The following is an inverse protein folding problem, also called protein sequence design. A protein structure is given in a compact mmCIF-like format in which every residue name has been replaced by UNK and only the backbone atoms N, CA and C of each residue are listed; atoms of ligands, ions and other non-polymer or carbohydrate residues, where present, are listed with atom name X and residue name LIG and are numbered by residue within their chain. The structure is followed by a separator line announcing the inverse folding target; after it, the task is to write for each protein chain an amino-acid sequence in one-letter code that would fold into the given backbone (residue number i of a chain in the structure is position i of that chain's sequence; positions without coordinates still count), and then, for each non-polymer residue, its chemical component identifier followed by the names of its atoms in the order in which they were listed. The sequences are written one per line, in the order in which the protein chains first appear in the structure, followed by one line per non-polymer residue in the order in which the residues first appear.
data_IF_748867702675
#
_entry.id   IF_748867702675
#
_cell.length_a   1.000
_cell.length_b   1.000
_cell.length_c   1.000
_cell.angle_alpha   90.00
_cell.angle_beta   90.00
_cell.angle_gamma   90.00
#
_symmetry.space_group_name_H-M   'P 1'
#
loop_
_entity.id
_entity.type
_entity.pdbx_description
1 polymer ?
#
# COMPACT_ATOMS: atom_id res chain seq x y z
N UNK A 1 14.32 1.74 9.88
CA UNK A 1 13.68 0.95 8.80
C UNK A 1 12.95 1.86 8.48
N UNK A 2 12.70 2.40 7.02
CA UNK A 2 11.73 3.64 7.08
C UNK A 2 10.33 3.07 6.50
N UNK A 3 9.32 4.02 7.24
CA UNK A 3 8.21 3.87 7.77
C UNK A 3 7.61 3.38 6.49
N UNK A 4 8.21 4.11 5.08
CA UNK A 4 7.52 3.30 3.92
C UNK A 4 7.70 1.42 3.84
N UNK A 5 8.33 1.09 4.60
CA UNK A 5 8.35 -0.08 4.80
C UNK A 5 7.76 -1.13 5.93
N UNK A 6 6.69 -0.38 6.34
CA UNK A 6 6.01 -1.03 7.51
C UNK A 6 4.60 -0.55 7.07
N UNK A 7 4.06 -1.83 7.60
CA UNK A 7 2.57 -1.74 7.95
C UNK A 7 2.18 -0.68 8.52
N UNK A 8 1.15 -0.07 8.11
CA UNK A 8 0.44 1.23 8.64
C UNK A 8 -1.34 0.23 8.15
N UNK A 9 -2.00 0.64 10.09
CA UNK A 9 -3.27 0.56 9.78
C UNK A 9 -3.58 1.97 9.12
N UNK A 10 -4.41 2.30 8.71
CA UNK A 10 -4.89 3.74 8.10
C UNK A 10 -5.84 3.35 8.71
N UNK A 11 -7.06 2.28 8.85
CA UNK A 11 -7.78 2.91 9.53
C UNK A 11 -8.11 3.27 10.46
N UNK A 12 -6.84 3.86 11.72
CA UNK A 12 -6.51 4.68 12.48
C UNK A 12 -6.50 5.98 12.20
N UNK A 13 -7.14 6.76 10.91
CA UNK A 13 -6.98 8.05 10.28
C UNK A 13 -8.79 8.16 10.38
N UNK A 14 -9.39 7.08 10.24
CA UNK A 14 -10.91 7.20 10.29
C UNK A 14 -11.14 7.30 11.99
N UNK A 15 -10.59 6.73 12.62
CA UNK A 15 -11.28 6.32 13.88
C UNK A 15 -10.97 7.47 14.95
N UNK A 16 -9.29 8.45 14.30
CA UNK A 16 -9.07 9.74 15.13
C UNK A 16 -8.96 10.71 14.25
N UNK A 17 -9.52 11.42 14.22
CA UNK A 17 -9.16 13.08 13.41
C UNK A 17 -8.46 13.01 12.51
N UNK A 18 -8.43 13.23 11.61
CA UNK A 18 -7.02 12.92 10.25
C UNK A 18 -6.63 14.73 10.16
N UNK A 19 -7.12 15.19 10.42
CA UNK A 19 -6.66 17.05 10.54
C UNK A 19 -5.58 16.43 11.52
N UNK A 20 -6.01 16.27 12.86
CA UNK A 20 -4.62 16.77 14.15
C UNK A 20 -3.34 15.66 14.00
N UNK A 21 -3.73 14.69 12.47
CA UNK A 21 -2.46 13.88 11.99
C UNK A 21 -1.72 14.56 11.25
N UNK A 22 -2.25 15.47 10.24
CA UNK A 22 -2.02 16.62 8.90
C UNK A 22 -1.34 17.40 9.45
N UNK A 23 -1.88 18.28 10.80
CA UNK A 23 -0.99 19.71 11.86
C UNK A 23 -0.44 19.03 12.45
N UNK A 24 0.10 18.35 12.98
CA UNK A 24 1.54 17.25 13.70
C UNK A 24 2.12 16.91 13.01
N UNK A 25 2.19 16.67 11.86
CA UNK A 25 2.86 16.02 11.11
C UNK A 25 3.42 14.97 11.39
N UNK A 26 2.44 13.67 11.78
CA UNK A 26 2.44 12.20 12.54
C UNK A 26 1.45 11.29 11.90
N UNK A 27 2.05 9.94 12.17
CA UNK A 27 1.26 9.21 11.43
C UNK A 27 0.74 7.65 12.19
N UNK A 28 -0.14 7.41 12.69
CA UNK A 28 -0.31 6.48 13.51
C UNK A 28 0.01 5.26 12.96
N UNK A 29 0.66 4.06 13.03
CA UNK A 29 0.81 3.05 12.85
C UNK A 29 0.26 1.62 12.52
N UNK A 30 -0.32 1.90 14.21
CA UNK A 30 -0.76 0.68 14.75
C UNK A 30 -1.44 0.99 15.97
N UNK A 31 -2.52 0.08 16.36
CA UNK A 31 -3.17 0.48 18.20
C UNK A 31 -3.47 -0.71 18.63
N UNK A 32 -3.17 -1.01 19.77
CA UNK A 32 -3.72 -2.26 20.27
C UNK A 32 -5.00 -2.02 21.60
N UNK A 33 -5.23 -2.12 22.75
CA UNK A 33 -5.95 -2.46 23.83
C UNK A 33 -5.07 -0.97 24.64
N UNK A 34 -3.93 -1.37 24.47
CA UNK A 34 -3.16 -0.24 25.86
C UNK A 34 -2.64 0.92 25.06
N UNK A 35 -2.03 0.48 23.86
CA UNK A 35 -1.15 1.34 23.37
C UNK A 35 -0.96 1.91 21.63
N UNK A 36 -0.96 3.00 21.80
CA UNK A 36 -0.85 3.25 19.86
C UNK A 36 0.43 3.87 19.81
N UNK A 37 0.65 3.38 18.64
CA UNK A 37 2.01 3.88 17.69
C UNK A 37 1.87 4.49 16.79
N UNK A 38 3.06 5.58 16.90
CA UNK A 38 3.01 7.21 16.23
C UNK A 38 4.53 7.16 15.80
N UNK A 39 4.15 7.44 14.39
CA UNK A 39 5.55 7.85 13.94
C UNK A 39 5.83 9.48 13.88
N UNK A 40 6.91 9.81 14.09
CA UNK A 40 6.68 11.58 14.36
C UNK A 40 8.07 11.21 13.48
N UNK A 41 8.60 13.28 13.36
CA UNK A 41 10.18 14.00 12.82
C UNK A 41 9.91 14.57 13.73
N UNK A 42 11.51 15.21 13.40
CA UNK A 42 12.06 16.30 14.21
C UNK A 42 11.18 17.60 14.80
N UNK A 43 10.40 17.94 13.84
CA UNK A 43 9.05 18.76 14.00
C UNK A 43 7.85 18.75 14.58
N UNK A 44 7.78 17.12 14.83
CA UNK A 44 6.88 16.59 16.00
C UNK A 44 6.48 17.45 17.68
N UNK A 45 5.55 17.71 17.77
CA UNK A 45 5.31 18.26 19.42
C UNK A 45 4.80 16.82 19.95
N UNK A 46 6.35 16.30 20.50
CA UNK A 46 6.01 15.40 21.33
C UNK A 46 5.20 15.13 22.53
N UNK A 47 5.41 16.05 23.74
CA UNK A 47 4.65 16.48 24.90
C UNK A 47 3.22 16.74 24.81
N UNK A 48 2.86 17.54 23.47
CA UNK A 48 0.91 18.05 23.03
C UNK A 48 0.81 16.50 22.55
N UNK A 49 1.47 15.93 21.83
CA UNK A 49 0.96 14.40 21.55
C UNK A 49 0.56 13.59 22.73
N UNK A 50 1.21 13.31 23.41
CA UNK A 50 1.19 12.21 24.47
C UNK A 50 -0.06 12.69 24.93
N UNK A 51 -0.25 14.23 25.65
CA UNK A 51 -1.23 14.81 26.55
C UNK A 51 -2.47 14.37 25.76
N UNK A 52 -2.70 14.41 24.51
CA UNK A 52 -3.39 14.33 23.48
C UNK A 52 -4.59 13.05 23.62
N UNK A 53 -3.53 11.33 23.72
CA UNK A 53 -4.46 10.33 23.76
C UNK A 53 -4.22 9.84 25.16
N UNK A 54 -5.74 9.08 25.15
CA UNK A 54 -6.04 8.28 26.63
C UNK A 54 -4.85 7.07 26.79
N UNK A 55 -4.38 6.38 25.74
CA UNK A 55 -3.71 5.43 25.47
C UNK A 55 -1.66 5.44 25.72
N UNK A 56 -1.35 4.71 25.95
CA UNK A 56 0.13 4.85 25.88
C UNK A 56 1.12 5.14 24.94
N UNK A 57 1.30 6.46 24.62
CA UNK A 57 1.49 6.58 23.24
C UNK A 57 3.38 6.61 22.82
N UNK A 58 3.45 5.18 22.00
CA UNK A 58 4.69 4.75 21.71
C UNK A 58 5.66 5.39 20.42
N UNK A 59 5.78 6.16 19.88
CA UNK A 59 7.12 6.90 19.21
C UNK A 59 8.46 6.34 18.46
N UNK A 60 8.15 6.50 16.90
CA UNK A 60 9.24 6.11 16.84
C UNK A 60 9.65 7.35 15.54
N UNK A 61 11.05 7.43 14.91
CA UNK A 61 11.54 8.98 14.83
C UNK A 61 11.58 8.31 13.19
N UNK A 62 10.77 9.30 11.95
CA UNK A 62 10.84 9.04 11.05
C UNK A 62 11.55 10.26 10.11
N UNK A 63 11.65 10.31 9.21
CA UNK A 63 12.17 10.79 8.15
C UNK A 63 10.71 12.24 7.64
N UNK A 64 10.66 13.35 7.93
CA UNK A 64 9.87 14.21 7.68
C UNK A 64 9.38 14.18 6.15
N UNK A 65 9.99 14.08 4.97
CA UNK A 65 9.54 13.64 4.01
C UNK A 65 8.76 12.65 3.60
N UNK A 66 8.76 11.59 4.36
CA UNK A 66 8.00 10.57 4.13
C UNK A 66 7.01 10.29 5.05
N UNK A 67 6.78 10.81 6.11
CA UNK A 67 5.74 11.46 6.69
C UNK A 67 4.27 12.14 6.24
N UNK A 68 5.42 13.15 5.75
CA UNK A 68 4.57 13.96 4.28
C UNK A 68 4.06 13.75 3.51
N UNK A 69 4.81 12.73 3.11
CA UNK A 69 4.21 11.95 1.60
C UNK A 69 3.33 10.65 1.84
N UNK A 70 3.18 10.36 2.98
CA UNK A 70 2.57 9.92 3.34
C UNK A 70 1.24 10.08 4.04
N UNK A 71 0.95 11.57 4.24
CA UNK A 71 0.02 12.23 4.48
C UNK A 71 -0.86 12.82 3.61
N UNK A 72 -0.14 13.32 2.13
CA UNK A 72 -0.09 13.95 1.11
C UNK A 72 -1.98 13.30 0.63
N UNK A 73 -1.25 11.99 0.50
CA UNK A 73 -2.67 11.01 -0.24
C UNK A 73 -3.36 10.22 0.68
N UNK A 74 -3.78 10.54 2.00
CA UNK A 74 -3.84 9.79 3.29
C UNK A 74 -5.84 9.34 2.54
N UNK A 75 -6.49 9.89 1.98
CA UNK A 75 -7.65 9.24 1.97
C UNK A 75 -7.54 8.14 0.56
N UNK A 76 -6.64 8.46 -0.43
CA UNK A 76 -6.61 7.15 -1.16
C UNK A 76 -5.44 6.27 -0.52
N UNK A 77 -4.94 5.94 0.42
CA UNK A 77 -4.29 5.49 1.21
C UNK A 77 -5.41 4.70 2.01
N UNK A 78 -5.85 5.48 2.63
CA UNK A 78 -7.46 4.58 3.44
C UNK A 78 -8.61 3.86 2.40
N UNK A 79 -8.73 4.14 1.43
CA UNK A 79 -9.48 3.54 0.11
C UNK A 79 -8.73 2.25 -0.36
N UNK A 80 -7.54 1.86 -0.39
CA UNK A 80 -6.66 0.67 -0.68
C UNK A 80 -6.26 0.31 0.45
N UNK A 81 -5.85 0.78 1.63
CA UNK A 81 -5.99 -0.27 2.18
C UNK A 81 -7.13 -0.67 2.90
N UNK A 82 -8.57 -0.53 2.71
CA UNK A 82 -9.83 -1.20 2.89
C UNK A 82 -10.05 -1.90 2.12
N UNK A 83 -9.48 -1.32 0.56
CA UNK A 83 -9.59 -2.77 -0.04
C UNK A 83 -9.01 -3.88 -0.49
N UNK A 84 -7.90 -3.69 0.12
CA UNK A 84 -6.31 -4.76 0.70
C UNK A 84 -7.27 -5.59 1.65
N UNK A 85 -7.25 -5.44 2.98
CA UNK A 85 -7.88 -6.15 3.70
C UNK A 85 -9.02 -6.72 2.93
N UNK A 86 -10.06 -6.30 2.29
CA UNK A 86 -11.33 -7.12 2.03
C UNK A 86 -10.62 -8.15 0.45
N UNK A 87 -9.91 -7.65 0.05
CA UNK A 87 -9.05 -9.08 -1.04
C UNK A 87 -8.53 -9.79 -0.40
N UNK A 88 -8.07 -9.93 0.96
CA UNK A 88 -7.61 -10.85 1.93
C UNK A 88 -8.36 -11.83 2.70
N UNK A 89 -9.17 -11.01 3.09
CA UNK A 89 -10.71 -11.84 4.15
C UNK A 89 -11.55 -12.32 3.21
N UNK A 90 -11.83 -11.90 2.04
CA UNK A 90 -13.15 -12.59 1.20
C UNK A 90 -12.41 -13.28 0.62
N UNK A 91 -12.49 -14.85 1.11
CA UNK A 91 -12.14 -16.26 0.67
C UNK A 91 -12.59 -16.21 -0.79
N UNK A 92 -12.00 -16.17 -1.94
CA UNK A 92 -11.86 -16.26 -3.53
C UNK A 92 -12.89 -15.26 -4.22
N UNK A 93 -13.38 -14.04 -3.71
CA UNK A 93 -13.82 -13.15 -3.98
C UNK A 93 -13.27 -12.17 -5.46
N UNK A 94 -12.71 -12.48 -6.32
CA UNK A 94 -12.18 -11.48 -7.12
C UNK A 94 -12.80 -10.44 -7.65
N UNK A 95 -13.74 -10.06 -6.75
CA UNK A 95 -14.22 -8.83 -7.22
C UNK A 95 -13.55 -7.68 -6.13
N UNK A 96 -13.37 -8.14 -4.89
CA UNK A 96 -12.95 -6.90 -4.28
C UNK A 96 -11.14 -6.75 -4.56
N UNK A 97 -10.78 -7.93 -5.04
CA UNK A 97 -9.24 -7.69 -5.56
C UNK A 97 -9.38 -6.83 -6.83
N UNK A 98 -10.27 -7.29 -8.10
CA UNK A 98 -10.62 -6.58 -8.85
C UNK A 98 -10.95 -5.08 -8.50
N UNK A 99 -11.49 -4.39 -7.73
CA UNK A 99 -11.95 -3.08 -7.20
C UNK A 99 -10.50 -2.76 -6.55
N UNK A 100 -9.54 -3.20 -5.85
CA UNK A 100 -8.75 -2.54 -5.22
C UNK A 100 -7.44 -2.54 -6.71
N UNK A 101 -7.42 -3.55 -7.56
CA UNK A 101 -6.51 -3.11 -9.02
C UNK A 101 -7.07 -1.92 -9.40
N UNK A 102 -8.31 -1.48 -9.64
CA UNK A 102 -8.67 -0.53 -10.57
C UNK A 102 -8.73 0.82 -9.55
N UNK A 103 -8.57 0.88 -8.07
CA UNK A 103 -8.59 1.80 -7.30
C UNK A 103 -6.75 2.33 -7.52
N UNK A 104 -5.80 1.51 -7.62
CA UNK A 104 -4.58 1.09 -7.48
C UNK A 104 -4.22 1.50 -8.89
N UNK A 105 -4.70 1.25 -9.99
CA UNK A 105 -4.45 2.20 -11.47
C UNK A 105 -4.29 3.33 -11.43
N UNK A 106 -5.78 3.83 -11.03
CA UNK A 106 -6.13 5.24 -10.82
C UNK A 106 -5.44 5.84 -10.17
N UNK A 107 -5.06 5.56 -9.01
CA UNK A 107 -4.15 6.06 -8.18
C UNK A 107 -2.50 6.59 -8.86
N UNK A 108 -2.05 4.98 -9.38
CA UNK A 108 -0.85 5.31 -10.02
C UNK A 108 -1.07 6.70 -11.30
N UNK A 109 -2.04 6.60 -12.22
CA UNK A 109 -2.22 7.45 -13.09
C UNK A 109 -2.12 8.92 -12.55
N UNK A 110 -2.89 9.16 -11.56
CA UNK A 110 -2.81 10.37 -10.43
C UNK A 110 -1.54 10.87 -10.29
N UNK A 111 -0.40 9.94 -10.18
CA UNK A 111 0.70 9.96 -9.91
C UNK A 111 1.83 10.36 -11.03
N UNK A 112 1.35 9.65 -11.96
CA UNK A 112 1.86 9.71 -13.30
C UNK A 112 2.88 8.16 -13.49
N UNK A 113 2.57 7.24 -12.50
CA UNK A 113 3.87 5.81 -13.15
C UNK A 113 3.60 5.76 -14.55
N UNK A 114 4.76 5.40 -14.96
CA UNK A 114 5.01 4.69 -16.02
C UNK A 114 4.64 2.71 -15.91
N UNK A 115 4.96 2.67 -14.60
CA UNK A 115 5.12 1.53 -14.34
C UNK A 115 4.72 0.88 -12.57
N UNK A 116 4.26 0.13 -12.10
CA UNK A 116 3.64 -0.27 -11.16
C UNK A 116 4.75 -1.99 -10.86
N UNK A 117 5.39 -1.57 -9.91
CA UNK A 117 6.09 -2.90 -9.55
C UNK A 117 5.47 -3.40 -8.03
N UNK A 118 5.55 -4.71 -8.07
CA UNK A 118 4.55 -5.59 -6.71
C UNK A 118 5.68 -6.60 -6.44
N UNK A 119 6.17 -6.25 -4.99
CA UNK A 119 7.63 -7.06 -4.95
C UNK A 119 7.12 -7.44 -3.43
N UNK A 120 7.10 -9.15 -3.02
CA UNK A 120 6.75 -9.64 -1.36
C UNK A 120 8.26 -9.13 -1.01
N UNK A 121 8.16 -8.58 0.24
CA UNK A 121 9.66 -8.68 0.88
C UNK A 121 9.60 -8.74 2.51
N UNK A 122 10.11 -9.52 2.73
CA UNK A 122 9.68 -10.00 4.48
C UNK A 122 8.36 -10.38 4.80
N UNK A 123 7.62 -10.03 5.71
CA UNK A 123 6.55 -10.05 5.95
C UNK A 123 5.21 -8.79 5.37
N UNK A 124 6.08 -7.97 4.29
CA UNK A 124 5.15 -7.44 3.63
C UNK A 124 4.94 -7.68 1.96
N UNK A 125 4.11 -6.51 1.70
CA UNK A 125 3.75 -6.40 -0.08
C UNK A 125 3.97 -5.30 -0.18
N UNK A 126 4.94 -4.80 -0.78
CA UNK A 126 5.46 -3.39 -1.43
C UNK A 126 5.11 -3.04 -2.61
N UNK A 127 4.19 -1.78 -2.84
CA UNK A 127 3.71 -1.40 -4.21
C UNK A 127 4.50 -0.01 -4.75
N UNK A 128 5.23 -0.13 -5.65
CA UNK A 128 5.77 0.33 -6.05
C UNK A 128 5.57 1.41 -7.29
N UNK A 129 5.68 2.53 -7.49
CA UNK A 129 5.84 3.41 -8.42
C UNK A 129 6.72 3.58 -9.45
N UNK A 130 6.88 3.70 -10.39
CA UNK A 130 7.84 4.61 -11.43
C UNK A 130 7.64 5.92 -11.69
N UNK A 131 7.67 6.91 -11.24
CA UNK A 131 7.30 8.32 -11.38
C UNK A 131 8.60 9.36 -11.82
N UNK A 132 8.49 9.49 -12.88
CA UNK A 132 10.02 10.31 -13.55
C UNK A 132 10.79 9.80 -13.25
N UNK A 133 11.05 8.17 -13.86
CA UNK A 133 12.09 7.54 -14.14
C UNK A 133 12.63 6.75 -12.80
N UNK A 134 12.17 7.53 -11.66
CA UNK A 134 12.64 6.87 -10.46
C UNK A 134 11.77 6.31 -9.31
N UNK A 135 12.21 4.81 -9.16
CA UNK A 135 10.92 3.85 -8.49
C UNK A 135 11.00 3.77 -7.23
N UNK A 136 10.01 4.49 -6.80
CA UNK A 136 9.23 4.85 -5.41
C UNK A 136 8.22 3.29 -4.84
N UNK A 137 8.78 3.74 -3.26
CA UNK A 137 7.43 2.74 -2.52
C UNK A 137 6.40 3.80 -2.43
N UNK A 138 5.31 3.10 -2.54
CA UNK A 138 4.09 4.20 -2.48
C UNK A 138 3.33 3.30 -1.23
N UNK A 139 2.88 1.87 -1.22
CA UNK A 139 2.33 1.55 -0.19
C UNK A 139 2.86 -0.08 0.47
N UNK A 140 2.84 -0.32 1.68
CA UNK A 140 3.50 -1.39 2.09
C UNK A 140 2.11 -2.13 2.84
N UNK A 141 2.14 -3.30 2.27
CA UNK A 141 0.23 -4.15 2.99
C UNK A 141 0.83 -5.66 3.24
N UNK A 142 0.37 -6.01 3.66
CA UNK A 142 0.45 -7.50 4.43
C UNK A 142 0.56 -8.47 3.39
N UNK A 143 2.02 -9.19 3.21
CA UNK A 143 2.60 -10.45 2.76
C UNK A 143 0.87 -10.95 2.10
N UNK A 144 0.30 -11.94 2.49
CA UNK A 144 -1.04 -12.17 2.08
C UNK A 144 -1.82 -11.47 1.25
N UNK A 145 -1.52 -9.98 1.20
CA UNK A 145 -2.18 -9.23 -0.29
C UNK A 145 -1.13 -10.02 -1.73
N UNK A 146 -0.02 -10.29 -1.55
CA UNK A 146 0.88 -10.56 -2.25
C UNK A 146 0.28 -11.83 -3.01
N UNK A 147 -0.08 -12.86 -2.24
CA UNK A 147 -0.60 -14.08 -2.83
C UNK A 147 -1.69 -13.69 -3.89
N UNK A 148 -2.93 -13.02 -3.36
CA UNK A 148 -4.03 -13.20 -3.52
C UNK A 148 -3.64 -11.88 -4.81
N UNK A 149 -3.02 -11.31 -5.05
CA UNK A 149 -2.83 -10.51 -6.08
C UNK A 149 -2.15 -10.70 -7.13
N UNK A 150 -1.49 -11.58 -6.63
CA UNK A 150 -0.77 -12.56 -7.85
C UNK A 150 -1.04 -12.87 -8.87
N UNK A 151 -2.12 -14.14 -8.04
CA UNK A 151 -2.94 -14.83 -8.17
C UNK A 151 -4.09 -13.99 -9.19
N UNK A 152 -4.88 -12.99 -8.84
CA UNK A 152 -5.52 -12.62 -9.76
C UNK A 152 -4.99 -11.91 -11.03
N UNK A 153 -3.92 -10.86 -10.96
CA UNK A 153 -3.43 -10.52 -12.02
C UNK A 153 -2.86 -11.25 -13.27
N UNK A 154 -2.57 -12.93 -12.99
CA UNK A 154 -2.07 -13.78 -13.75
C UNK A 154 -3.45 -14.22 -14.55
N UNK A 155 -4.25 -14.25 -13.62
CA UNK A 155 -5.62 -15.11 -14.40
C UNK A 155 -6.37 -14.32 -15.21
N UNK A 156 -6.14 -12.47 -14.33
CA UNK A 156 -6.86 -11.87 -16.01
C UNK A 156 -5.82 -11.61 -17.22
N UNK A 157 -4.83 -12.04 -16.74
CA UNK A 157 -3.56 -12.12 -17.87
C UNK A 157 -3.74 -13.56 -18.84
N UNK A 158 -4.44 -14.62 -18.61
CA UNK A 158 -4.54 -15.27 -18.87
C UNK A 158 -3.18 -16.18 -18.60
N UNK A 159 -2.33 -16.19 -17.85
CA UNK A 159 -1.25 -16.06 -17.24
C UNK A 159 -1.47 -17.78 -16.18
N UNK A 160 -0.56 -18.92 -16.35
CA UNK A 160 -0.88 -20.20 -15.02
C UNK A 160 -0.06 -19.58 -13.96
N UNK A 161 -1.38 -19.17 -13.32
CA UNK A 161 -1.28 -18.68 -11.39
C UNK A 161 -0.13 -19.79 -10.31
N UNK A 162 -0.26 -21.54 -11.24
CA UNK A 162 0.86 -22.19 -10.43
C UNK A 162 1.93 -21.99 -10.74
N UNK A 163 2.87 -21.16 -11.75
CA UNK A 163 3.73 -21.19 -12.17
C UNK A 163 4.81 -19.94 -11.89
N UNK A 164 5.75 -20.06 -10.66
CA UNK A 164 6.45 -19.10 -10.39
C UNK A 164 7.50 -19.08 -10.15
N UNK A 165 8.10 -20.11 -10.78
CA UNK A 165 9.90 -20.07 -11.31
C UNK A 165 10.26 -19.68 -12.47
N UNK A 166 9.21 -19.52 -13.26
CA UNK A 166 10.03 -18.89 -14.77
C UNK A 166 8.85 -17.44 -14.47
N UNK A 167 10.13 -16.96 -15.38
CA UNK A 167 9.38 -15.32 -16.18
C UNK A 167 8.20 -15.76 -17.13
N UNK A 168 7.02 -15.05 -16.84
CA UNK A 168 5.93 -14.71 -17.74
C UNK A 168 5.44 -13.44 -17.79
N UNK A 169 5.24 -13.57 -19.18
CA UNK A 169 4.66 -11.98 -19.96
C UNK A 169 3.13 -12.35 -19.98
N UNK A 170 2.16 -11.29 -19.79
CA UNK A 170 0.94 -11.06 -20.44
C UNK A 170 0.34 -9.63 -20.52
N UNK A 171 -0.70 -10.06 -20.84
CA UNK A 171 -1.77 -8.92 -21.51
C UNK A 171 -3.07 -8.68 -20.29
N UNK A 172 -3.53 -7.51 -20.22
CA UNK A 172 -4.73 -7.80 -19.69
C UNK A 172 -5.60 -6.07 -20.02
N UNK A 173 -6.96 -5.82 -20.29
CA UNK A 173 -7.50 -4.23 -20.19
C UNK A 173 -8.42 -4.44 -19.41
N UNK A 174 -8.67 -2.86 -19.11
CA UNK A 174 -9.71 -2.60 -17.46
C UNK A 174 -10.36 -1.38 -18.61
N UNK A 175 -11.54 -1.08 -17.98
CA UNK A 175 -12.18 -0.07 -18.00
C UNK A 175 -12.21 0.73 -17.48
N UNK A 176 -12.17 1.92 -16.82
CA UNK A 176 -11.70 2.65 -15.74
C UNK A 176 -12.28 3.98 -16.18
N UNK A 177 -13.85 4.27 -15.40
CA UNK A 177 -14.26 5.47 -15.60
C UNK A 177 -14.87 6.01 -17.37
N UNK A 178 -15.05 5.10 -17.78
CA UNK A 178 -15.53 5.06 -19.20
C UNK A 178 -14.60 5.20 -20.55
N UNK A 179 -13.13 4.80 -19.73
CA UNK A 179 -11.88 4.96 -20.52
C UNK A 179 -11.24 3.23 -20.13
N UNK A 180 -10.79 2.69 -21.99
CA UNK A 180 -10.07 1.66 -21.69
C UNK A 180 -8.46 1.81 -21.58
N UNK A 181 -7.86 0.79 -20.68
CA UNK A 181 -6.24 0.79 -20.23
C UNK A 181 -6.04 -0.11 -21.04
N UNK A 182 -4.99 -0.60 -21.63
CA UNK A 182 -4.30 -1.87 -22.08
C UNK A 182 -2.69 -1.85 -21.08
N UNK A 183 -2.60 -3.05 -19.98
CA UNK A 183 -1.52 -3.15 -19.55
C UNK A 183 -0.61 -4.33 -20.63
N UNK A 184 0.96 -4.43 -20.03
CA UNK A 184 1.44 -5.53 -20.11
C UNK A 184 1.52 -6.14 -18.55
N UNK A 185 1.57 -7.08 -18.28
CA UNK A 185 2.32 -8.12 -17.19
C UNK A 185 3.38 -8.47 -17.52
N UNK A 186 4.54 -8.85 -16.78
CA UNK A 186 5.41 -9.52 -16.71
C UNK A 186 5.61 -9.58 -15.06
N UNK A 187 6.07 -11.08 -14.48
CA UNK A 187 6.17 -11.53 -13.79
C UNK A 187 7.85 -11.84 -13.71
N UNK A 188 8.68 -12.31 -13.09
CA UNK A 188 9.98 -12.67 -12.26
C UNK A 188 10.19 -13.28 -11.50
N UNK A 189 10.80 -14.65 -11.40
CA UNK A 189 10.88 -15.16 -9.81
C UNK A 189 12.19 -14.10 -9.53
N UNK A 190 11.73 -14.37 -7.90
CA UNK A 190 12.92 -13.56 -7.35
C UNK A 190 13.92 -14.81 -5.84
N UNK A 191 14.12 -14.57 -5.07
CA UNK A 191 14.38 -15.10 -3.89
C UNK A 191 12.89 -15.48 -2.93
N UNK A 192 12.43 -14.78 -2.83
CA UNK A 192 11.09 -14.76 -1.91
C UNK A 192 9.95 -15.16 -2.35
N UNK A 193 9.86 -14.70 -3.76
CA UNK A 193 8.71 -14.93 -4.57
C UNK A 193 8.64 -15.16 -5.90
N UNK A 194 8.22 -14.13 -6.37
CA UNK A 194 8.17 -13.08 -7.83
C UNK A 194 8.10 -11.70 -7.86
N UNK A 195 8.85 -11.17 -8.72
CA UNK A 195 8.40 -9.65 -8.70
C UNK A 195 7.29 -9.66 -10.03
N UNK A 196 6.20 -8.75 -9.85
CA UNK A 196 5.44 -8.53 -10.71
C UNK A 196 5.35 -7.15 -11.56
N UNK A 197 5.43 -6.90 -12.74
CA UNK A 197 5.72 -5.59 -13.47
C UNK A 197 4.42 -4.85 -14.23
#
# INVERSE_FOLDING_TARGET
MSILKTKIDYTLFEKYDKEYFIENKIVPIYEDSISLKIAICPSSNIEKIKDDFVKIVNFIEEKEHDILFILANIEKRVILHKAALKSISSNDDEKFTSYFLDELILYSIEQRASDIHIEKYQDLCLFKFRVDGRLRIFFSFDEELFRVFSSFVKLISNLDMTQIRLALDGRFSRNINDKKYDFRLSTMPTIQAESIV
#
